data_IF_283400084273
#
_entry.id   IF_283400084273
#
_cell.length_a   1.000
_cell.length_b   1.000
_cell.length_c   1.000
_cell.angle_alpha   90.00
_cell.angle_beta   90.00
_cell.angle_gamma   90.00
#
_symmetry.space_group_name_H-M   'P 1'
#
loop_
_entity.id
_entity.type
_entity.pdbx_description
1 polymer ?
#
# COMPACT_ATOMS: atom_id res chain seq x y z
N UNK A 1 4.64 -2.69 -34.96
CA UNK A 1 6.02 -2.19 -34.58
C UNK A 1 6.63 -3.61 -34.59
N UNK A 2 6.50 -5.10 -33.48
CA UNK A 2 7.19 -5.99 -33.11
C UNK A 2 6.31 -6.97 -33.98
N UNK A 3 5.21 -7.27 -34.29
CA UNK A 3 4.34 -8.22 -35.33
C UNK A 3 5.34 -7.69 -36.91
N UNK A 4 5.72 -6.43 -36.97
CA UNK A 4 6.54 -5.99 -38.19
C UNK A 4 8.34 -6.86 -38.26
N UNK A 5 8.79 -7.60 -37.16
CA UNK A 5 9.83 -8.29 -37.59
C UNK A 5 10.80 -7.39 -37.09
N UNK A 6 10.63 -6.18 -36.50
CA UNK A 6 12.08 -5.17 -35.75
C UNK A 6 11.85 -5.87 -34.20
N UNK A 7 12.58 -6.39 -34.23
CA UNK A 7 12.82 -7.19 -32.25
C UNK A 7 14.42 -6.33 -32.04
N UNK A 8 14.83 -5.25 -32.38
CA UNK A 8 15.72 -4.87 -31.91
C UNK A 8 15.48 -3.54 -31.52
N UNK A 9 15.79 -3.29 -30.01
CA UNK A 9 15.50 -1.54 -29.60
C UNK A 9 16.57 -0.70 -29.89
N UNK A 10 15.74 0.36 -30.48
CA UNK A 10 16.69 1.53 -31.81
C UNK A 10 17.57 1.58 -30.82
N UNK A 11 17.49 2.14 -29.63
CA UNK A 11 18.54 2.83 -28.99
C UNK A 11 19.90 2.26 -28.02
N UNK A 12 19.49 0.73 -27.97
CA UNK A 12 20.94 -0.20 -27.38
C UNK A 12 21.24 -1.16 -28.64
N UNK A 13 20.71 -1.01 -29.41
CA UNK A 13 20.51 -1.96 -30.55
C UNK A 13 20.48 -3.75 -30.09
N UNK A 14 20.10 -3.91 -28.94
CA UNK A 14 20.52 -5.02 -28.27
C UNK A 14 18.84 -6.03 -28.90
N UNK A 15 19.08 -7.45 -29.23
CA UNK A 15 17.82 -7.98 -29.25
C UNK A 15 16.70 -7.81 -27.71
N UNK A 16 15.71 -7.45 -28.46
CA UNK A 16 14.77 -7.70 -27.31
C UNK A 16 14.23 -9.27 -27.62
N UNK A 17 14.10 -9.79 -26.12
CA UNK A 17 13.86 -11.09 -25.66
C UNK A 17 12.55 -11.41 -26.29
N UNK A 18 11.77 -12.85 -26.78
CA UNK A 18 11.21 -13.21 -27.17
C UNK A 18 9.65 -13.18 -26.15
N UNK A 19 10.10 -13.55 -25.06
CA UNK A 19 9.28 -13.65 -24.26
C UNK A 19 9.33 -12.21 -22.58
N UNK A 20 9.70 -11.08 -23.06
CA UNK A 20 9.43 -10.28 -22.28
C UNK A 20 7.93 -9.21 -22.47
N UNK A 21 7.44 -9.54 -21.21
CA UNK A 21 5.81 -9.30 -21.49
C UNK A 21 6.54 -6.92 -21.65
N UNK A 22 6.41 -6.72 -22.84
CA UNK A 22 6.78 -5.24 -22.98
C UNK A 22 5.41 -4.57 -22.21
N UNK A 23 6.21 -3.73 -21.55
CA UNK A 23 4.87 -2.55 -21.06
C UNK A 23 4.59 -1.75 -21.86
N UNK A 24 2.83 -1.79 -21.84
CA UNK A 24 2.70 -1.08 -23.31
C UNK A 24 2.79 0.62 -22.53
N UNK A 25 3.07 1.24 -23.59
CA UNK A 25 3.12 2.46 -23.20
C UNK A 25 1.62 3.22 -23.82
N UNK A 26 0.83 3.08 -22.78
CA UNK A 26 -0.98 3.58 -22.90
C UNK A 26 -0.84 5.01 -22.71
N UNK A 27 -0.11 5.91 -22.49
CA UNK A 27 -0.18 7.28 -22.90
C UNK A 27 0.14 7.53 -24.29
N UNK A 28 0.83 7.25 -24.91
CA UNK A 28 1.46 7.04 -26.48
C UNK A 28 -0.23 6.49 -27.12
N UNK A 29 -1.01 5.12 -27.01
CA UNK A 29 -2.11 4.57 -27.31
C UNK A 29 -2.65 5.35 -27.46
N UNK A 30 -3.39 6.25 -26.05
CA UNK A 30 -4.55 7.34 -25.30
C UNK A 30 -4.39 8.29 -26.51
N UNK A 31 -3.11 8.99 -27.23
CA UNK A 31 -2.98 10.18 -28.00
C UNK A 31 -3.16 9.50 -29.45
N UNK A 32 -2.58 8.46 -29.57
CA UNK A 32 -2.73 7.89 -31.15
C UNK A 32 -4.81 7.86 -31.05
N UNK A 33 -5.48 7.32 -30.41
CA UNK A 33 -6.48 6.86 -30.10
C UNK A 33 -7.45 8.64 -30.38
N UNK A 34 -6.90 9.51 -29.64
CA UNK A 34 -7.31 11.14 -29.71
C UNK A 34 -7.24 11.66 -30.98
N UNK A 35 -6.41 11.36 -31.81
CA UNK A 35 -5.85 11.90 -33.15
C UNK A 35 -6.25 10.79 -34.34
N UNK A 36 -6.24 9.66 -34.23
CA UNK A 36 -6.69 8.48 -35.61
C UNK A 36 -8.65 9.04 -35.80
N UNK A 37 -8.68 9.74 -37.08
CA UNK A 37 -10.39 10.11 -37.45
C UNK A 37 -10.54 8.81 -37.49
N UNK A 38 -11.75 8.35 -37.18
CA UNK A 38 -12.37 6.89 -37.76
C UNK A 38 -12.65 6.21 -39.23
N UNK A 39 -11.54 5.80 -39.30
CA UNK A 39 -11.45 4.73 -40.84
C UNK A 39 -11.09 3.28 -40.19
N UNK A 40 -12.29 2.56 -39.96
CA UNK A 40 -12.46 1.84 -40.66
C UNK A 40 -13.66 0.88 -39.99
N UNK A 41 -15.07 1.01 -41.36
CA UNK A 41 -15.88 0.25 -41.41
C UNK A 41 -15.59 -0.43 -42.83
N UNK A 42 -14.80 -2.11 -42.80
CA UNK A 42 -14.64 -2.36 -44.01
C UNK A 42 -14.01 -4.08 -42.92
N UNK A 43 -15.08 -5.13 -43.52
CA UNK A 43 -14.67 -6.74 -43.61
C UNK A 43 -13.98 -7.23 -42.36
N UNK A 44 -14.90 -8.14 -41.57
CA UNK A 44 -14.54 -9.01 -41.46
C UNK A 44 -15.73 -9.98 -41.08
N UNK A 45 -15.72 -10.99 -42.08
CA UNK A 45 -17.00 -11.85 -42.19
C UNK A 45 -17.21 -12.87 -40.73
N UNK A 46 -18.68 -12.82 -40.12
CA UNK A 46 -19.31 -13.06 -38.58
C UNK A 46 -19.52 -14.33 -39.26
N UNK A 47 -18.91 -15.83 -38.50
CA UNK A 47 -19.44 -17.08 -38.43
C UNK A 47 -20.31 -16.52 -37.23
N UNK A 48 -21.40 -17.11 -37.73
CA UNK A 48 -22.53 -16.60 -36.22
C UNK A 48 -22.39 -18.18 -35.59
N UNK A 49 -22.66 -17.35 -34.06
CA UNK A 49 -22.55 -18.76 -33.38
C UNK A 49 -23.41 -17.75 -32.23
N UNK A 50 -24.81 -18.69 -31.75
CA UNK A 50 -25.67 -17.95 -31.14
C UNK A 50 -25.54 -17.42 -29.72
N UNK A 51 -25.03 -16.35 -28.93
CA UNK A 51 -25.15 -16.17 -27.91
C UNK A 51 -26.09 -14.72 -27.42
N UNK A 52 -27.12 -14.50 -27.00
CA UNK A 52 -27.82 -13.71 -26.49
C UNK A 52 -27.47 -12.45 -25.88
N UNK A 53 -27.60 -11.68 -27.47
CA UNK A 53 -26.56 -10.22 -27.71
C UNK A 53 -27.33 -9.15 -26.65
N UNK A 54 -26.28 -8.43 -25.94
CA UNK A 54 -26.61 -7.56 -25.15
C UNK A 54 -27.08 -6.03 -25.59
N UNK A 55 -27.73 -5.36 -25.40
CA UNK A 55 -28.51 -4.17 -25.83
C UNK A 55 -27.09 -3.15 -26.42
N UNK A 56 -27.73 -2.17 -27.48
CA UNK A 56 -26.46 -2.17 -28.14
C UNK A 56 -25.57 -0.84 -27.72
N UNK A 57 -26.35 -0.50 -26.20
CA UNK A 57 -25.80 0.81 -24.76
C UNK A 57 -24.53 -0.13 -24.40
N UNK A 58 -24.48 -1.31 -24.37
CA UNK A 58 -23.43 -2.27 -23.64
C UNK A 58 -22.42 -2.13 -24.61
N UNK A 59 -21.99 -2.54 -25.49
CA UNK A 59 -21.30 -2.64 -26.43
C UNK A 59 -19.59 -1.79 -26.21
N UNK A 60 -18.92 -2.37 -25.56
CA UNK A 60 -17.69 -1.79 -25.14
C UNK A 60 -16.93 -0.58 -26.16
N UNK A 61 -17.17 -1.28 -27.61
CA UNK A 61 -16.17 -0.02 -28.28
C UNK A 61 -17.07 0.88 -28.54
N UNK A 62 -18.47 1.30 -28.18
CA UNK A 62 -19.64 2.23 -28.39
C UNK A 62 -19.22 3.22 -27.17
N UNK A 63 -19.33 2.26 -26.30
CA UNK A 63 -18.87 3.13 -24.71
C UNK A 63 -17.42 3.95 -25.09
N UNK A 64 -16.76 3.11 -25.27
CA UNK A 64 -15.28 3.92 -25.48
C UNK A 64 -14.82 5.25 -26.12
N UNK A 65 -15.94 4.90 -27.75
CA UNK A 65 -15.81 5.65 -28.35
C UNK A 65 -16.48 7.06 -28.26
N UNK A 66 -17.90 6.81 -27.20
CA UNK A 66 -18.09 8.19 -26.62
C UNK A 66 -17.50 8.77 -25.37
N UNK A 67 -16.80 8.05 -24.39
CA UNK A 67 -16.43 8.69 -23.28
C UNK A 67 -15.04 9.42 -23.76
N UNK A 68 -15.59 10.66 -23.34
CA UNK A 68 -14.70 12.15 -23.22
C UNK A 68 -14.87 12.86 -21.76
N UNK A 69 -14.17 13.76 -21.81
CA UNK A 69 -13.72 14.53 -19.96
C UNK A 69 -14.71 15.81 -20.48
N UNK A 70 -15.48 16.14 -19.34
CA UNK A 70 -16.25 15.66 -18.44
C UNK A 70 -16.99 14.44 -18.97
N UNK A 71 -16.96 12.87 -18.19
CA UNK A 71 -17.99 11.93 -18.50
C UNK A 71 -18.89 12.19 -17.64
N UNK A 72 -19.96 11.86 -18.38
CA UNK A 72 -21.63 11.33 -17.91
C UNK A 72 -21.85 10.79 -16.99
N UNK A 73 -22.90 11.13 -15.61
CA UNK A 73 -22.68 10.17 -14.22
C UNK A 73 -23.52 8.88 -14.77
N UNK A 74 -24.06 8.93 -15.99
CA UNK A 74 -24.78 7.75 -16.52
C UNK A 74 -23.59 6.48 -17.08
N UNK A 75 -22.84 7.64 -18.14
CA UNK A 75 -21.59 6.74 -18.21
C UNK A 75 -21.02 5.94 -17.40
N UNK A 76 -20.08 6.90 -16.42
CA UNK A 76 -19.22 6.35 -15.66
C UNK A 76 -19.95 5.22 -14.37
N UNK A 77 -21.08 5.25 -14.54
CA UNK A 77 -21.98 4.24 -13.75
C UNK A 77 -21.76 3.26 -14.36
N UNK A 78 -22.26 3.17 -15.58
CA UNK A 78 -22.28 1.79 -17.07
C UNK A 78 -20.96 1.10 -16.55
N UNK A 79 -20.27 1.84 -16.86
CA UNK A 79 -18.43 1.77 -16.62
C UNK A 79 -18.17 1.06 -15.70
N UNK A 80 -18.82 1.60 -14.39
CA UNK A 80 -18.20 0.99 -13.14
C UNK A 80 -19.15 -0.53 -13.03
N UNK A 81 -20.60 -0.51 -13.47
CA UNK A 81 -21.11 -1.43 -13.42
C UNK A 81 -20.32 -2.94 -14.34
N UNK A 82 -19.93 -2.40 -15.64
CA UNK A 82 -19.11 -3.50 -16.03
C UNK A 82 -17.73 -3.63 -16.14
N UNK A 83 -17.25 -2.87 -15.38
CA UNK A 83 -15.95 -3.55 -14.59
C UNK A 83 -15.80 -4.51 -13.48
N UNK A 84 -17.29 -4.12 -12.66
CA UNK A 84 -17.92 -5.08 -11.31
C UNK A 84 -18.00 -6.09 -11.91
N UNK A 85 -19.07 -6.35 -13.02
CA UNK A 85 -19.95 -7.86 -13.30
C UNK A 85 -18.71 -8.43 -14.03
N UNK A 86 -18.08 -8.00 -14.78
CA UNK A 86 -17.11 -8.68 -16.45
C UNK A 86 -15.63 -8.41 -15.99
N UNK A 87 -14.99 -9.20 -15.58
CA UNK A 87 -13.38 -9.54 -15.77
C UNK A 87 -12.80 -9.11 -17.12
N UNK A 88 -13.72 -9.92 -18.12
CA UNK A 88 -12.99 -9.44 -19.85
C UNK A 88 -13.40 -8.01 -19.88
N UNK A 89 -14.33 -7.44 -19.60
CA UNK A 89 -14.92 -5.98 -19.54
C UNK A 89 -13.46 -4.86 -19.42
N UNK A 90 -12.65 -5.29 -17.81
CA UNK A 90 -11.96 -4.85 -17.12
C UNK A 90 -10.16 -4.51 -18.11
N UNK A 91 -10.32 -5.98 -18.98
CA UNK A 91 -9.14 -5.79 -19.78
C UNK A 91 -9.07 -4.83 -21.15
N UNK A 92 -9.89 -4.43 -21.09
CA UNK A 92 -10.49 -4.01 -22.62
C UNK A 92 -10.77 -2.39 -22.00
N UNK A 93 -11.12 -2.32 -21.02
CA UNK A 93 -10.92 -0.84 -20.82
C UNK A 93 -9.82 -0.07 -20.06
N UNK A 94 -8.56 -1.14 -19.56
CA UNK A 94 -7.20 -1.18 -19.13
C UNK A 94 -6.55 -0.34 -20.32
N UNK A 95 -6.53 -1.77 -21.77
CA UNK A 95 -6.44 -0.79 -22.50
C UNK A 95 -6.96 -0.18 -23.64
N UNK A 96 -7.62 0.69 -23.05
CA UNK A 96 -8.37 1.98 -23.87
C UNK A 96 -8.02 3.37 -23.15
N UNK A 97 -7.66 4.28 -23.85
CA UNK A 97 -8.03 5.67 -23.36
C UNK A 97 -8.90 5.77 -22.34
N UNK A 98 -9.56 5.29 -21.74
CA UNK A 98 -10.42 5.51 -20.55
C UNK A 98 -10.32 5.74 -19.23
N UNK A 99 -9.16 4.78 -18.54
CA UNK A 99 -8.49 4.86 -17.77
C UNK A 99 -7.75 6.24 -17.45
N UNK A 100 -7.99 6.96 -18.57
CA UNK A 100 -7.33 8.65 -18.49
C UNK A 100 -8.09 9.20 -17.98
N UNK A 101 -9.63 8.66 -18.49
CA UNK A 101 -10.71 9.61 -17.88
C UNK A 101 -11.54 9.48 -16.49
N UNK A 102 -11.16 8.36 -15.88
CA UNK A 102 -11.15 7.88 -14.62
C UNK A 102 -10.19 8.40 -13.82
N UNK A 103 -9.10 8.60 -14.19
CA UNK A 103 -7.98 9.24 -13.06
C UNK A 103 -8.29 10.63 -13.11
N UNK A 104 -9.01 11.48 -14.44
CA UNK A 104 -9.09 12.97 -14.13
C UNK A 104 -10.13 13.24 -13.25
N UNK A 105 -11.26 12.02 -13.42
CA UNK A 105 -12.44 12.71 -12.35
C UNK A 105 -11.71 12.02 -11.37
N UNK A 106 -10.99 11.06 -10.72
CA UNK A 106 -10.76 10.42 -9.61
C UNK A 106 -10.21 11.65 -8.58
N UNK A 107 -9.32 12.59 -9.12
CA UNK A 107 -8.96 13.89 -8.50
C UNK A 107 -9.84 14.95 -8.51
N UNK A 108 -11.09 15.02 -9.33
CA UNK A 108 -11.85 16.56 -9.35
C UNK A 108 -12.73 15.98 -7.86
N UNK A 109 -12.84 17.41 -7.11
CA UNK A 109 -13.19 17.82 -6.00
C UNK A 109 -14.89 17.91 -6.55
N UNK A 110 -15.20 18.58 -7.37
CA UNK A 110 -16.60 18.89 -8.05
C UNK A 110 -16.93 18.31 -7.93
N UNK A 111 -17.54 16.86 -8.15
CA UNK A 111 -18.14 16.30 -8.11
C UNK A 111 -18.20 15.29 -7.34
N UNK A 112 -18.45 15.01 -5.52
CA UNK A 112 -17.57 13.91 -4.94
C UNK A 112 -18.63 12.36 -5.53
N UNK A 113 -19.29 12.72 -6.15
CA UNK A 113 -20.18 10.86 -6.59
C UNK A 113 -19.59 10.32 -7.61
N UNK A 114 -19.19 11.20 -9.15
CA UNK A 114 -18.58 10.87 -10.03
C UNK A 114 -16.79 10.56 -9.60
N UNK A 115 -16.61 10.99 -8.54
CA UNK A 115 -15.06 10.98 -8.10
C UNK A 115 -15.36 9.16 -6.96
N UNK A 116 -16.04 9.30 -6.21
CA UNK A 116 -16.47 8.01 -6.21
C UNK A 116 -16.57 6.84 -7.06
N UNK A 117 -17.16 6.89 -7.74
CA UNK A 117 -17.47 6.02 -9.09
C UNK A 117 -16.32 5.61 -9.97
N UNK A 118 -15.59 6.47 -9.90
CA UNK A 118 -14.19 6.41 -11.03
C UNK A 118 -13.25 5.64 -9.71
N UNK A 119 -13.05 6.13 -8.87
CA UNK A 119 -11.93 5.48 -7.80
C UNK A 119 -12.40 4.26 -7.64
N UNK A 120 -13.79 4.08 -7.25
CA UNK A 120 -13.90 2.36 -7.35
C UNK A 120 -13.79 1.37 -8.49
N UNK A 121 -13.93 2.11 -9.42
CA UNK A 121 -13.87 1.83 -11.40
C UNK A 121 -12.51 1.49 -11.32
N UNK A 122 -11.42 2.69 -11.02
CA UNK A 122 -9.83 2.52 -10.77
C UNK A 122 -9.96 1.13 -10.19
N UNK A 123 -9.98 1.10 -8.65
CA UNK A 123 -9.51 -0.02 -7.54
C UNK A 123 -10.16 -1.49 -8.55
N UNK A 124 -10.91 -1.40 -9.19
CA UNK A 124 -11.61 -2.88 -9.70
C UNK A 124 -10.69 -3.01 -10.87
N UNK A 125 -9.80 -2.31 -11.64
CA UNK A 125 -8.86 -2.59 -12.88
C UNK A 125 -7.70 -2.92 -11.93
N UNK A 126 -7.26 -2.41 -11.28
CA UNK A 126 -6.05 -2.61 -10.25
C UNK A 126 -6.01 -3.79 -9.61
N UNK A 127 -7.09 -4.69 -9.33
CA UNK A 127 -7.09 -6.13 -9.30
C UNK A 127 -6.88 -6.79 -10.63
N UNK A 128 -6.91 -6.78 -11.76
CA UNK A 128 -7.07 -7.67 -13.26
C UNK A 128 -5.76 -8.16 -13.18
N UNK A 129 -3.93 -8.21 -12.08
CA UNK A 129 -3.19 -8.66 -12.35
C UNK A 129 -2.41 -7.67 -12.53
N UNK A 130 -0.74 -7.33 -12.58
CA UNK A 130 0.48 -7.02 -11.88
C UNK A 130 0.32 -6.16 -13.31
N UNK A 131 0.37 -6.38 -14.58
CA UNK A 131 0.35 -5.47 -15.89
C UNK A 131 -0.57 -4.24 -15.59
N UNK A 132 -1.61 -4.57 -15.04
CA UNK A 132 -2.58 -3.57 -14.56
C UNK A 132 -2.20 -2.45 -13.95
N UNK A 133 -1.47 -3.19 -13.04
CA UNK A 133 -1.25 -2.37 -11.67
C UNK A 133 0.15 -1.12 -12.58
N UNK A 134 0.88 -1.96 -12.76
CA UNK A 134 2.24 -1.39 -13.53
C UNK A 134 1.71 -0.10 -14.82
N UNK A 135 0.56 -0.80 -15.70
CA UNK A 135 0.26 0.47 -16.51
C UNK A 135 -0.40 1.65 -15.91
N UNK A 136 -1.12 1.60 -15.14
CA UNK A 136 -1.72 2.49 -14.24
C UNK A 136 -0.45 3.61 -13.55
N UNK A 137 0.16 3.49 -13.17
CA UNK A 137 1.31 3.94 -12.22
C UNK A 137 2.25 4.20 -13.62
N UNK A 138 2.23 3.75 -14.96
CA UNK A 138 2.92 4.67 -15.90
C UNK A 138 1.95 5.38 -16.26
N UNK A 139 0.55 5.57 -16.46
CA UNK A 139 -0.05 6.50 -17.04
C UNK A 139 -0.35 8.10 -16.31
N UNK A 140 0.13 7.67 -14.78
CA UNK A 140 0.58 9.31 -13.84
C UNK A 140 -0.44 9.32 -13.32
N UNK A 141 -0.71 8.14 -12.51
CA UNK A 141 -2.12 7.67 -11.75
C UNK A 141 -1.94 8.41 -10.04
N UNK A 142 -0.37 8.16 -9.58
CA UNK A 142 0.24 8.87 -8.67
C UNK A 142 -0.60 10.44 -8.37
N UNK A 143 -0.36 11.10 -9.41
CA UNK A 143 -0.04 12.59 -8.99
C UNK A 143 -2.26 13.00 -8.65
N UNK A 144 -3.11 11.75 -9.41
CA UNK A 144 -4.43 11.68 -9.50
C UNK A 144 -4.73 11.48 -8.21
N UNK A 145 -3.83 9.98 -7.82
CA UNK A 145 -4.67 9.51 -6.36
C UNK A 145 -4.35 10.52 -5.03
N UNK A 146 -2.75 10.69 -5.17
CA UNK A 146 -2.19 12.00 -3.91
C UNK A 146 -2.90 13.16 -4.10
N UNK A 147 -3.25 13.60 -5.06
CA UNK A 147 -4.54 14.59 -5.34
C UNK A 147 -5.81 14.75 -4.42
N UNK A 148 -6.65 13.01 -4.67
CA UNK A 148 -7.82 12.33 -4.14
C UNK A 148 -7.67 12.38 -2.81
N UNK A 149 -6.31 11.81 -2.16
CA UNK A 149 -6.19 11.55 -0.71
C UNK A 149 -5.82 13.01 0.18
N UNK A 150 -5.56 14.25 -0.48
CA UNK A 150 -4.99 15.26 -0.17
C UNK A 150 -6.25 16.18 0.30
N UNK A 151 -7.37 15.67 -0.67
CA UNK A 151 -8.83 17.00 -0.53
C UNK A 151 -9.50 15.72 0.98
N UNK A 152 -9.08 14.45 1.76
CA UNK A 152 -10.14 13.95 2.51
C UNK A 152 -11.10 13.22 2.56
N UNK A 153 -12.13 13.09 3.06
CA UNK A 153 -13.26 12.28 3.05
C UNK A 153 -13.22 10.83 2.96
N UNK A 154 -14.36 10.03 2.56
CA UNK A 154 -14.66 8.94 2.29
C UNK A 154 -13.53 8.53 0.66
N UNK A 155 -13.79 9.31 -0.16
CA UNK A 155 -12.54 9.38 -1.33
C UNK A 155 -11.55 9.21 -1.03
N UNK A 156 -10.73 9.73 -0.31
CA UNK A 156 -9.60 9.96 -0.06
C UNK A 156 -9.16 8.60 0.71
N UNK A 157 -9.90 7.98 1.32
CA UNK A 157 -9.71 6.38 2.30
C UNK A 157 -9.49 5.82 0.97
N UNK A 158 -10.87 5.60 -0.24
CA UNK A 158 -10.86 4.77 -1.33
C UNK A 158 -9.69 5.05 -2.21
N UNK A 159 -9.10 6.40 -2.42
CA UNK A 159 -7.46 6.30 -2.99
C UNK A 159 -6.56 5.83 -2.13
N UNK A 160 -6.34 5.76 -0.98
CA UNK A 160 -5.97 4.99 -0.38
C UNK A 160 -5.20 3.43 -0.43
N UNK A 161 -6.75 2.79 -0.75
CA UNK A 161 -6.73 1.37 -0.94
C UNK A 161 -6.26 1.42 -2.58
N UNK A 162 -6.64 2.07 -3.33
CA UNK A 162 -6.02 2.23 -4.69
C UNK A 162 -5.00 2.32 -4.84
N UNK A 163 -4.20 3.10 -4.02
CA UNK A 163 -2.87 3.38 -4.06
C UNK A 163 -2.32 1.95 -3.24
N UNK A 164 -3.00 1.31 -2.55
CA UNK A 164 -2.20 0.34 -1.70
C UNK A 164 -2.41 -1.01 -2.87
N UNK A 165 -3.04 -1.06 -3.50
CA UNK A 165 -3.54 -2.31 -4.71
C UNK A 165 -2.16 -2.15 -5.66
N UNK A 166 -2.14 -0.47 -5.92
CA UNK A 166 -0.90 -0.56 -6.85
C UNK A 166 0.21 -0.90 -6.48
N UNK A 167 0.46 -0.67 -4.74
CA UNK A 167 1.62 -1.35 -4.07
C UNK A 167 2.07 -2.85 -4.04
N UNK A 168 0.74 -3.41 -4.26
CA UNK A 168 1.41 -4.64 -3.92
C UNK A 168 2.50 -5.47 -5.20
N UNK A 169 2.42 -4.79 -6.69
CA UNK A 169 3.37 -5.00 -7.39
C UNK A 169 5.04 -4.51 -6.76
N UNK A 170 6.24 -5.13 -6.81
CA UNK A 170 7.19 -4.80 -5.88
C UNK A 170 7.65 -3.22 -6.96
N UNK A 171 7.26 -3.20 -8.09
CA UNK A 171 8.21 -2.24 -9.38
C UNK A 171 7.10 -1.32 -9.12
N UNK A 172 6.06 -1.24 -8.07
CA UNK A 172 5.71 0.25 -7.78
C UNK A 172 5.80 0.40 -7.01
N UNK A 173 6.22 -0.10 -5.69
CA UNK A 173 6.49 0.13 -4.37
C UNK A 173 7.70 1.42 -3.94
N UNK A 174 8.81 1.38 -5.49
CA UNK A 174 9.81 1.83 -5.32
C UNK A 174 9.17 3.21 -6.06
N UNK A 175 8.47 3.18 -7.21
CA UNK A 175 7.97 4.64 -7.81
C UNK A 175 6.94 5.19 -7.11
N UNK A 176 6.40 4.45 -6.53
CA UNK A 176 5.38 5.07 -5.62
C UNK A 176 5.87 5.75 -4.42
N UNK A 177 6.81 5.00 -3.61
CA UNK A 177 7.71 5.97 -2.62
C UNK A 177 8.67 6.72 -2.74
N UNK A 178 9.02 7.15 -4.32
CA UNK A 178 10.18 7.68 -4.78
C UNK A 178 9.27 9.26 -5.11
N UNK A 179 7.71 8.91 -5.24
CA UNK A 179 6.65 10.00 -5.85
C UNK A 179 6.79 11.27 -4.89
N UNK A 180 6.82 12.35 -5.02
CA UNK A 180 7.45 13.78 -4.00
C UNK A 180 6.36 13.61 -3.31
N UNK A 181 4.74 13.49 -3.69
CA UNK A 181 3.58 13.87 -2.71
C UNK A 181 2.95 12.39 -1.84
N UNK A 182 3.07 11.19 -2.81
CA UNK A 182 2.41 9.88 -2.28
C UNK A 182 2.77 9.97 -1.08
N UNK A 183 3.91 9.50 -0.09
CA UNK A 183 4.22 9.55 1.19
C UNK A 183 3.43 10.79 1.97
N UNK A 184 3.68 11.70 1.71
CA UNK A 184 3.41 12.76 2.17
C UNK A 184 1.48 13.01 2.20
N UNK A 185 1.03 12.88 1.46
CA UNK A 185 -0.67 12.82 0.92
C UNK A 185 -1.10 11.55 2.17
N UNK A 186 -0.67 10.67 2.16
CA UNK A 186 -0.86 9.30 3.30
C UNK A 186 -0.44 10.14 4.57
N UNK A 187 0.64 10.36 5.14
CA UNK A 187 0.96 11.02 6.40
C UNK A 187 -0.18 11.84 6.41
N UNK A 188 -0.22 13.04 5.70
CA UNK A 188 -1.59 14.30 6.13
C UNK A 188 -2.91 12.92 6.25
N UNK A 189 -3.16 12.44 5.50
CA UNK A 189 -4.49 11.67 5.82
C UNK A 189 -4.70 11.06 7.06
N UNK A 190 -3.42 10.86 7.71
CA UNK A 190 -3.69 10.14 8.91
C UNK A 190 -3.34 11.05 10.40
N UNK A 191 -2.95 12.45 9.67
CA UNK A 191 -3.20 13.55 10.81
C UNK A 191 -4.51 14.33 10.49
N UNK A 192 -5.35 14.21 9.95
CA UNK A 192 -6.36 14.77 9.82
C UNK A 192 -7.92 13.98 9.38
N UNK A 193 -7.70 12.61 9.15
CA UNK A 193 -8.85 11.95 8.55
C UNK A 193 -9.11 11.15 9.71
N UNK A 194 -10.28 10.56 9.94
CA UNK A 194 -11.44 9.95 10.99
C UNK A 194 -10.94 7.95 10.25
N UNK A 195 -11.49 7.45 11.59
CA UNK A 195 -11.05 6.00 11.29
C UNK A 195 -10.68 5.52 10.29
N UNK A 196 -11.70 5.52 9.38
CA UNK A 196 -11.27 4.40 7.92
C UNK A 196 -10.44 4.94 7.15
N UNK A 197 -10.28 6.38 7.15
CA UNK A 197 -9.34 7.26 6.65
C UNK A 197 -7.85 6.79 6.79
N UNK A 198 -7.68 7.03 7.89
CA UNK A 198 -6.53 6.31 8.48
C UNK A 198 -6.23 5.23 8.70
N UNK A 199 -6.93 4.28 8.70
CA UNK A 199 -6.97 3.18 8.64
C UNK A 199 -6.19 2.55 7.46
N UNK A 200 -6.87 3.50 6.45
CA UNK A 200 -6.30 3.10 4.74
C UNK A 200 -5.32 3.73 4.33
N UNK A 201 -4.97 4.43 5.08
CA UNK A 201 -3.70 5.51 5.02
C UNK A 201 -2.27 4.41 5.46
N UNK A 202 -2.73 4.14 6.91
CA UNK A 202 -1.74 3.11 7.39
C UNK A 202 -1.65 2.00 6.92
N UNK A 203 -2.12 1.69 6.00
CA UNK A 203 -2.22 -0.01 5.54
C UNK A 203 -1.65 0.85 3.55
N UNK A 204 -1.79 1.67 3.18
CA UNK A 204 -1.27 1.94 2.37
C UNK A 204 0.51 1.93 2.30
N UNK A 205 0.77 2.97 3.55
CA UNK A 205 2.40 3.16 3.81
C UNK A 205 2.93 1.63 4.12
N UNK A 206 1.97 0.71 5.24
CA UNK A 206 3.02 -0.21 5.62
C UNK A 206 2.95 -1.07 4.61
N UNK A 207 1.92 -1.08 2.96
CA UNK A 207 2.88 -1.82 2.05
C UNK A 207 3.57 -0.87 1.04
N UNK A 208 3.46 0.11 1.06
CA UNK A 208 4.65 0.95 0.38
C UNK A 208 6.33 0.70 0.87
N UNK A 209 5.93 0.71 2.53
CA UNK A 209 7.19 0.35 3.88
C UNK A 209 7.82 -0.72 3.74
N UNK A 210 7.00 -1.65 2.86
CA UNK A 210 7.84 -3.00 2.72
C UNK A 210 9.03 -2.82 1.40
N UNK A 211 9.60 -1.83 1.17
CA UNK A 211 10.11 -1.72 -0.06
C UNK A 211 10.83 -0.75 1.12
N UNK A 212 12.60 -1.53 1.64
CA UNK A 212 13.16 -0.83 2.48
C UNK A 212 13.65 0.21 2.10
N UNK A 213 14.12 0.96 1.03
CA UNK A 213 14.15 2.61 0.48
C UNK A 213 13.01 3.39 0.77
N UNK A 214 11.58 3.26 0.98
CA UNK A 214 11.17 3.63 1.31
C UNK A 214 10.39 4.27 3.38
N UNK A 215 11.16 3.80 3.81
CA UNK A 215 11.32 3.54 5.07
C UNK A 215 11.55 5.14 5.57
N UNK A 216 12.85 5.05 5.17
CA UNK A 216 13.32 6.41 5.63
C UNK A 216 12.82 7.60 4.97
N UNK A 217 11.68 7.67 3.41
CA UNK A 217 10.87 8.89 3.20
C UNK A 217 9.94 9.04 4.03
N UNK A 218 9.03 7.54 4.15
CA UNK A 218 7.91 7.91 5.61
C UNK A 218 8.34 8.66 7.14
N UNK A 219 9.44 8.53 7.37
CA UNK A 219 9.65 8.54 8.96
C UNK A 219 10.18 10.09 8.61
N UNK A 220 11.04 10.57 7.58
CA UNK A 220 10.94 12.40 7.02
C UNK A 220 9.69 12.73 6.88
N UNK A 221 8.37 12.15 6.24
CA UNK A 221 7.45 13.03 6.28
C UNK A 221 6.90 12.93 7.56
N UNK A 222 7.38 12.37 8.65
CA UNK A 222 6.13 12.79 10.26
C UNK A 222 5.45 11.30 10.07
N UNK A 223 5.70 10.29 8.80
CA UNK A 223 4.41 8.72 9.50
C UNK A 223 5.24 8.67 10.71
N UNK A 224 6.06 8.41 11.77
CA UNK A 224 6.16 7.60 13.01
C UNK A 224 5.62 8.30 13.85
N UNK A 225 4.98 10.15 13.79
CA UNK A 225 4.08 10.79 14.52
C UNK A 225 2.81 10.68 14.99
N UNK A 226 2.43 10.57 13.48
CA UNK A 226 0.79 10.51 13.18
C UNK A 226 -0.52 10.10 14.09
N UNK A 227 0.32 8.83 14.40
CA UNK A 227 -0.44 7.57 14.74
C UNK A 227 -0.79 7.80 16.36
N UNK A 228 0.01 8.56 17.05
CA UNK A 228 -0.06 8.76 18.56
C UNK A 228 -0.77 10.01 18.57
N UNK A 229 -0.94 10.64 18.02
CA UNK A 229 -1.75 12.16 18.09
C UNK A 229 -3.17 12.00 18.15
N UNK A 230 -3.77 10.83 17.05
CA UNK A 230 -4.75 10.56 17.04
C UNK A 230 -5.38 9.43 18.01
N UNK A 231 -6.45 9.17 18.32
CA UNK A 231 -6.91 7.79 19.14
C UNK A 231 -7.23 7.02 18.53
N UNK A 232 -5.93 6.52 17.34
CA UNK A 232 -6.08 5.44 16.71
C UNK A 232 -6.44 4.37 17.18
N UNK A 233 -7.37 3.62 16.69
CA UNK A 233 -7.21 1.98 17.13
C UNK A 233 -5.93 1.15 17.22
N UNK A 234 -5.76 0.78 18.72
CA UNK A 234 -4.63 -0.28 18.79
C UNK A 234 -4.05 -0.70 17.69
N UNK A 235 -4.83 -1.79 16.92
CA UNK A 235 -5.02 -2.74 15.76
C UNK A 235 -4.20 -2.03 14.49
N UNK A 236 -4.13 -0.65 13.93
CA UNK A 236 -3.44 -0.30 12.93
C UNK A 236 -2.23 0.20 13.30
N UNK A 237 -1.72 0.54 14.12
CA UNK A 237 -0.38 1.36 15.06
C UNK A 237 0.56 0.64 15.10
N UNK A 238 0.65 -1.04 15.45
CA UNK A 238 1.42 -1.54 15.69
C UNK A 238 2.10 -2.69 14.27
N UNK A 239 1.50 -2.52 12.91
CA UNK A 239 1.96 -3.28 11.99
C UNK A 239 2.58 -2.13 11.16
N UNK A 240 2.56 -0.73 11.54
CA UNK A 240 3.62 0.49 10.59
C UNK A 240 4.79 0.54 11.23
N UNK A 241 4.31 0.40 12.55
CA UNK A 241 6.02 0.54 13.58
C UNK A 241 7.04 -0.26 13.23
N UNK A 242 6.38 -1.64 12.95
CA UNK A 242 7.35 -2.23 12.18
C UNK A 242 8.28 -1.80 11.06
N UNK A 243 7.54 -1.31 10.25
CA UNK A 243 8.32 -0.97 9.29
C UNK A 243 9.44 0.11 9.68
N UNK A 244 9.47 1.00 10.49
CA UNK A 244 10.36 2.53 10.69
C UNK A 244 10.95 1.71 12.10
N UNK A 245 10.66 0.44 13.16
CA UNK A 245 11.78 -0.06 13.63
C UNK A 245 12.87 -0.34 13.03
N UNK A 246 12.39 -1.31 11.91
CA UNK A 246 13.61 -1.42 11.19
C UNK A 246 14.73 -0.95 10.50
N UNK A 247 14.58 0.48 10.56
CA UNK A 247 15.55 1.40 10.30
C UNK A 247 16.07 2.42 11.21
N UNK A 248 17.37 2.75 11.57
CA UNK A 248 17.91 3.22 12.21
C UNK A 248 17.40 4.86 12.65
N UNK A 249 16.88 5.65 11.73
CA UNK A 249 16.54 7.36 11.81
C UNK A 249 14.93 7.00 11.99
N UNK A 250 14.26 6.27 12.06
CA UNK A 250 12.64 5.59 12.91
C UNK A 250 12.96 5.13 13.89
N UNK A 251 13.67 4.29 14.27
CA UNK A 251 14.09 3.73 16.02
C UNK A 251 14.36 5.46 16.63
N UNK A 252 15.10 6.14 16.12
CA UNK A 252 15.82 7.63 16.49
C UNK A 252 14.72 8.94 16.79
N UNK A 253 13.88 8.34 15.69
CA UNK A 253 11.92 9.29 15.82
C UNK A 253 11.49 8.78 16.87
N UNK A 254 11.32 7.19 17.12
CA UNK A 254 10.15 6.57 18.04
C UNK A 254 10.79 7.22 19.46
N UNK A 255 11.75 7.35 19.63
CA UNK A 255 12.34 7.56 21.15
C UNK A 255 11.46 8.87 21.48
N UNK A 256 11.33 9.94 20.19
CA UNK A 256 11.00 11.43 20.37
C UNK A 256 9.23 11.30 21.09
N UNK A 257 8.24 9.92 20.42
CA UNK A 257 6.89 9.54 20.71
C UNK A 257 6.70 9.70 21.86
N UNK A 258 6.27 10.79 22.55
CA UNK A 258 5.51 10.41 24.29
C UNK A 258 4.38 9.57 24.34
N UNK A 259 4.75 8.48 25.38
CA UNK A 259 3.74 7.11 25.51
C UNK A 259 3.75 6.44 24.32
N UNK A 260 4.57 6.15 23.58
CA UNK A 260 5.02 5.34 22.41
C UNK A 260 5.13 3.66 23.35
N UNK A 261 6.25 3.81 24.42
CA UNK A 261 6.31 2.34 25.00
C UNK A 261 5.11 1.75 25.62
N UNK A 262 4.32 2.66 26.60
CA UNK A 262 2.68 2.57 27.09
C UNK A 262 1.55 1.78 26.11
N UNK A 263 1.83 2.27 25.07
CA UNK A 263 0.86 1.37 23.80
C UNK A 263 1.42 0.61 23.71
N UNK A 264 1.99 0.19 23.39
CA UNK A 264 2.98 -1.19 22.86
C UNK A 264 3.01 -2.22 24.07
N UNK A 265 3.20 -1.82 25.17
CA UNK A 265 2.56 -2.24 26.85
C UNK A 265 1.38 -2.66 26.62
N UNK A 266 0.57 -1.42 26.76
CA UNK A 266 -1.07 -2.13 26.36
C UNK A 266 -1.47 -3.27 25.08
N UNK A 267 -0.68 -3.29 24.05
CA UNK A 267 -0.79 -3.96 23.01
C UNK A 267 -0.40 -5.67 23.51
N UNK A 268 0.72 -5.08 23.84
CA UNK A 268 0.85 -6.59 24.66
C UNK A 268 0.02 -7.75 25.83
N UNK A 269 -0.85 -6.52 26.37
CA UNK A 269 -2.00 -7.07 26.94
C UNK A 269 -3.13 -7.71 26.29
N UNK A 270 -3.42 -6.92 25.76
CA UNK A 270 -5.26 -6.87 25.10
C UNK A 270 -5.26 -7.12 23.38
N UNK A 271 -4.29 -7.37 22.88
CA UNK A 271 -3.90 -7.46 21.65
C UNK A 271 -3.87 -9.11 20.45
N UNK A 272 -4.47 -8.66 19.43
CA UNK A 272 -4.34 -9.90 18.63
C UNK A 272 -3.05 -10.40 18.38
N UNK A 273 -2.75 -11.92 18.80
CA UNK A 273 -1.25 -12.57 18.52
C UNK A 273 -0.75 -11.98 17.65
N UNK A 274 -0.87 -11.40 16.45
CA UNK A 274 -0.29 -10.78 15.16
C UNK A 274 0.07 -9.15 16.01
N UNK A 275 -0.49 -8.59 16.57
CA UNK A 275 -0.27 -7.56 16.98
C UNK A 275 0.70 -7.47 18.31
N UNK A 276 0.75 -8.63 19.33
CA UNK A 276 1.52 -9.41 20.11
C UNK A 276 2.70 -9.48 19.75
N UNK A 277 3.21 -10.38 18.37
CA UNK A 277 4.29 -10.63 17.60
C UNK A 277 4.96 -8.73 17.37
N UNK A 278 4.23 -8.34 17.03
CA UNK A 278 4.81 -7.19 15.87
C UNK A 278 4.94 -6.12 17.42
N UNK A 279 4.45 -5.68 18.43
CA UNK A 279 4.46 -5.34 19.50
C UNK A 279 5.84 -5.82 20.28
N UNK A 280 5.67 -6.82 20.65
CA UNK A 280 7.51 -7.43 20.95
C UNK A 280 8.21 -6.99 20.25
N UNK A 281 8.09 -7.10 18.73
CA UNK A 281 9.21 -7.40 17.79
C UNK A 281 10.24 -5.47 17.88
N UNK A 282 8.84 -4.48 17.47
CA UNK A 282 9.31 -3.40 17.97
C UNK A 282 9.95 -2.78 19.03
N UNK A 283 9.52 -3.46 20.66
CA UNK A 283 10.06 -3.15 21.68
C UNK A 283 11.29 -4.02 21.95
N UNK A 284 12.00 -4.94 21.25
CA UNK A 284 13.17 -5.42 20.89
C UNK A 284 14.00 -4.93 20.33
N UNK A 285 13.67 -4.20 19.65
CA UNK A 285 14.70 -3.51 18.42
C UNK A 285 14.80 -2.02 19.10
N UNK A 286 14.05 -1.22 19.63
CA UNK A 286 14.19 0.16 20.40
C UNK A 286 14.92 0.11 21.75
N UNK A 287 14.19 -0.86 22.54
CA UNK A 287 14.92 -1.21 23.78
C UNK A 287 16.87 -1.60 23.33
N UNK A 288 16.67 -2.29 22.67
CA UNK A 288 18.68 -3.14 22.25
C UNK A 288 19.07 -1.79 21.95
N UNK A 289 18.66 -0.65 21.50
CA UNK A 289 19.46 0.64 21.20
C UNK A 289 19.59 1.37 22.35
N UNK A 290 18.21 1.62 22.69
CA UNK A 290 18.06 2.96 24.26
C UNK A 290 18.03 2.20 25.65
N UNK A 291 18.70 3.00 26.53
CA UNK A 291 18.17 2.09 27.54
C UNK A 291 17.06 3.24 28.51
N UNK A 292 16.82 4.31 27.97
CA UNK A 292 15.47 4.77 28.68
C UNK A 292 14.37 3.87 28.45
N UNK A 293 14.33 4.18 27.09
CA UNK A 293 13.44 2.84 26.44
C UNK A 293 13.22 1.51 27.08
N UNK A 294 14.44 0.74 27.30
CA UNK A 294 14.57 -0.03 28.89
C UNK A 294 13.56 0.34 30.15
N UNK A 295 13.87 1.90 30.25
CA UNK A 295 13.54 1.75 31.43
C UNK A 295 11.94 1.93 31.34
N UNK A 296 11.63 2.63 30.69
CA UNK A 296 10.24 3.02 30.38
C UNK A 296 9.20 1.65 30.36
N UNK A 297 10.04 0.68 29.35
CA UNK A 297 9.14 -0.66 29.03
C UNK A 297 8.86 -1.62 30.52
N UNK A 298 10.19 -1.52 31.44
CA UNK A 298 10.06 -2.13 33.30
C UNK A 298 9.25 -1.36 33.93
N UNK A 299 8.96 -0.05 33.93
CA UNK A 299 7.95 1.13 34.36
C UNK A 299 6.70 0.55 34.08
N UNK A 300 6.36 0.31 33.13
CA UNK A 300 4.92 -0.80 32.04
C UNK A 300 5.04 -1.30 32.44
N UNK A 301 5.73 -2.40 33.05
CA UNK A 301 5.26 -4.11 33.43
C UNK A 301 5.57 -4.76 31.95
N UNK A 302 6.59 -4.67 31.32
CA UNK A 302 6.76 -5.39 30.04
C UNK A 302 7.18 -6.32 30.26
N UNK A 303 8.43 -6.52 30.91
CA UNK A 303 9.12 -7.72 31.78
C UNK A 303 7.69 -8.43 32.15
N UNK A 304 6.94 -8.30 32.81
CA UNK A 304 5.98 -9.05 34.00
C UNK A 304 5.18 -9.92 32.74
N UNK A 305 4.82 -8.91 31.92
CA UNK A 305 3.54 -9.31 30.43
C UNK A 305 4.36 -10.48 29.72
N UNK A 306 5.47 -10.17 29.66
CA UNK A 306 6.79 -11.45 28.61
C UNK A 306 6.82 -12.54 29.17
N UNK A 307 6.90 -12.60 30.91
CA UNK A 307 6.73 -13.82 31.45
C UNK A 307 5.23 -14.73 31.16
N UNK A 308 4.33 -13.96 31.32
CA UNK A 308 2.84 -14.25 30.84
C UNK A 308 2.62 -15.04 29.79
N UNK A 309 3.19 -13.88 28.71
CA UNK A 309 3.32 -14.69 27.14
C UNK A 309 4.27 -15.70 27.22
N UNK A 310 5.17 -16.12 27.94
CA UNK A 310 6.07 -17.64 27.61
C UNK A 310 4.88 -18.46 27.65
N UNK A 311 4.47 -18.22 29.00
CA UNK A 311 3.59 -20.14 29.64
C UNK A 311 2.79 -19.96 28.80
N UNK A 312 2.09 -19.04 27.16
CA UNK A 312 0.77 -19.32 26.56
C UNK A 312 1.51 -20.45 25.18
N UNK A 313 0.53 -21.04 24.62
CA UNK A 313 0.44 -21.83 23.79
C UNK A 313 1.19 -21.42 22.01
N UNK A 314 2.16 -20.57 22.18
CA UNK A 314 2.17 -19.70 21.21
C UNK A 314 3.66 -19.81 20.55
N UNK A 315 4.76 -20.59 20.65
CA UNK A 315 6.21 -20.86 20.16
C UNK A 315 6.70 -19.18 19.95
N UNK A 316 6.10 -18.50 18.45
CA UNK A 316 6.80 -17.77 18.26
C UNK A 316 6.60 -16.63 18.85
N UNK A 317 6.06 -16.46 19.75
CA UNK A 317 5.16 -14.98 20.61
C UNK A 317 6.29 -15.51 21.87
N UNK A 318 6.28 -16.89 22.48
CA UNK A 318 7.09 -16.98 23.63
C UNK A 318 8.66 -16.86 23.01
N UNK A 319 9.03 -17.10 22.28
CA UNK A 319 10.51 -16.90 21.53
C UNK A 319 11.20 -15.02 22.21
N UNK A 320 10.06 -14.68 21.06
CA UNK A 320 10.10 -12.64 20.91
C UNK A 320 9.80 -12.34 22.25
N UNK A 321 8.77 -13.09 23.01
CA UNK A 321 8.73 -12.44 25.11
C UNK A 321 10.32 -12.86 25.51
N UNK A 322 10.78 -14.24 25.33
CA UNK A 322 11.84 -14.28 25.86
C UNK A 322 13.14 -13.74 25.69
N UNK A 323 13.51 -13.36 24.36
CA UNK A 323 14.48 -11.92 23.86
C UNK A 323 13.85 -10.85 24.39
N UNK A 324 12.99 -10.30 24.21
CA UNK A 324 12.64 -9.07 24.88
C UNK A 324 13.39 -9.30 26.17
N UNK A 325 12.59 -9.55 27.34
CA UNK A 325 13.11 -10.27 28.71
C UNK A 325 14.63 -9.97 28.73
N UNK A 326 15.17 -11.14 28.31
CA UNK A 326 16.54 -10.83 27.87
C UNK A 326 17.25 -9.45 27.90
N UNK A 327 17.00 -8.58 27.04
CA UNK A 327 17.39 -7.54 26.89
C UNK A 327 16.79 -6.44 28.07
N UNK A 328 15.32 -6.44 28.18
CA UNK A 328 15.86 -5.85 29.74
C UNK A 328 16.24 -5.89 30.75
N UNK A 329 16.85 -7.42 30.49
CA UNK A 329 17.84 -7.93 31.85
C UNK A 329 19.33 -7.58 31.51
N UNK A 330 19.38 -7.68 30.47
CA UNK A 330 20.86 -7.03 30.07
C UNK A 330 21.68 -5.57 30.65
N UNK A 331 20.67 -4.81 30.11
CA UNK A 331 20.66 -2.99 30.14
C UNK A 331 20.07 -2.90 31.68
N UNK A 332 19.81 -3.58 32.97
CA UNK A 332 19.20 -3.31 34.13
C UNK A 332 20.54 -3.16 35.27
N UNK A 333 21.80 -4.06 34.68
CA UNK A 333 22.86 -3.74 35.46
C UNK A 333 23.91 -2.74 36.15
N UNK A 334 23.23 -1.39 35.52
CA UNK A 334 23.62 -0.03 35.42
C UNK A 334 23.18 1.03 36.67
N UNK A 335 23.89 0.86 37.56
CA UNK A 335 23.63 2.06 38.60
C UNK A 335 24.10 3.26 37.97
N UNK A 336 23.55 4.80 37.88
CA UNK A 336 23.58 5.66 37.18
C UNK A 336 24.42 6.76 38.48
N UNK A 337 25.92 6.66 38.13
CA UNK A 337 27.12 7.50 38.39
C UNK A 337 26.66 9.01 37.70
N UNK A 338 26.95 10.01 38.13
CA UNK A 338 27.18 11.44 37.78
C UNK A 338 28.73 11.74 36.57
N UNK A 339 28.48 10.63 35.44
CA UNK A 339 29.45 11.20 33.98
C UNK A 339 29.43 10.11 33.09
N UNK A 340 28.43 10.24 32.26
CA UNK A 340 28.54 9.32 31.07
C UNK A 340 29.16 9.32 30.47
N UNK A 341 29.97 8.05 30.25
CA UNK A 341 30.79 7.48 29.05
C UNK A 341 29.75 6.29 27.99
N UNK A 342 29.97 6.43 26.75
CA UNK A 342 28.81 5.15 26.17
C UNK A 342 29.23 4.50 25.57
N UNK A 343 29.29 2.94 26.33
CA UNK A 343 29.71 1.93 25.64
C UNK A 343 29.19 1.98 24.42
N UNK A 344 30.13 1.37 23.32
CA UNK A 344 29.96 0.91 22.11
C UNK A 344 29.68 -0.30 21.76
N UNK A 345 28.91 -0.76 22.19
CA UNK A 345 29.04 -2.67 21.57
C UNK A 345 28.04 -2.96 20.29
N UNK A 346 28.77 -3.46 19.24
CA UNK A 346 28.78 -3.76 17.81
C UNK A 346 27.17 -4.97 18.19
N UNK A 347 26.51 -4.26 17.23
CA UNK A 347 25.11 -5.29 16.82
C UNK A 347 26.08 -6.43 16.07
N UNK A 348 25.48 -7.47 16.92
CA UNK A 348 26.08 -8.90 16.69
C UNK A 348 25.14 -9.61 15.13
N UNK A 349 26.02 -10.37 14.21
CA UNK A 349 25.18 -10.59 12.96
C UNK A 349 24.09 -11.69 13.00
N UNK A 350 23.94 -12.45 13.95
CA UNK A 350 22.42 -13.53 14.47
C UNK A 350 21.09 -12.22 14.16
N UNK A 351 21.25 -11.20 14.65
CA UNK A 351 19.98 -10.28 15.11
C UNK A 351 19.43 -10.00 13.01
N UNK A 352 20.58 -9.94 12.39
CA UNK A 352 19.99 -10.23 10.63
C UNK A 352 19.63 -11.39 10.58
N UNK A 353 19.86 -12.46 10.79
CA UNK A 353 19.32 -13.50 10.59
C UNK A 353 17.85 -14.04 11.11
N UNK A 354 17.43 -13.30 12.30
CA UNK A 354 16.02 -13.42 12.36
C UNK A 354 15.19 -12.25 12.11
N UNK A 355 15.42 -11.77 11.30
CA UNK A 355 15.00 -10.28 10.37
C UNK A 355 14.62 -11.31 8.95
N UNK A 356 15.41 -11.99 8.49
CA UNK A 356 15.20 -12.75 7.32
C UNK A 356 14.11 -13.79 7.40
N UNK A 357 13.86 -14.60 8.16
CA UNK A 357 12.45 -15.01 8.59
C UNK A 357 11.19 -14.67 8.67
N UNK A 358 11.24 -13.49 8.84
CA UNK A 358 9.73 -12.97 9.64
C UNK A 358 9.28 -12.43 8.09
N UNK A 359 10.21 -12.36 6.97
CA UNK A 359 9.81 -11.25 5.49
C UNK A 359 9.33 -12.76 4.70
N UNK A 360 9.56 -13.87 4.99
CA UNK A 360 8.88 -15.04 4.04
C UNK A 360 6.98 -15.30 4.56
N UNK A 361 6.47 -15.09 5.50
CA UNK A 361 5.44 -15.40 5.78
C UNK A 361 4.24 -14.12 5.08
N UNK A 362 4.86 -13.00 4.79
CA UNK A 362 4.06 -11.90 4.82
C UNK A 362 3.16 -12.02 4.04
N UNK A 363 3.46 -12.92 2.47
CA UNK A 363 3.57 -13.28 0.99
C UNK A 363 1.95 -13.86 0.94
N UNK A 364 2.02 -14.91 1.91
CA UNK A 364 0.89 -15.89 1.59
C UNK A 364 -0.65 -15.42 2.13
N UNK A 365 -0.90 -14.77 2.59
CA UNK A 365 -2.47 -14.25 3.30
C UNK A 365 -3.01 -12.90 2.86
N UNK A 366 -2.10 -11.94 1.53
CA UNK A 366 -2.56 -10.84 1.32
C UNK A 366 -3.52 -11.20 -0.11
N UNK A 367 -3.96 -12.13 -0.49
CA UNK A 367 -4.52 -12.41 -2.21
C UNK A 367 -6.15 -12.65 -1.51
N UNK A 368 -6.30 -12.89 0.11
CA UNK A 368 -7.77 -13.18 0.35
C UNK A 368 -7.81 -12.49 1.29
N UNK A 369 -7.31 -11.39 1.96
CA UNK A 369 -7.90 -9.96 2.93
C UNK A 369 -8.11 -9.07 1.60
N UNK A 370 -7.75 -8.98 0.57
CA UNK A 370 -7.80 -7.88 -0.91
C UNK A 370 -8.93 -8.37 -1.40
N UNK A 371 -9.82 -9.70 -1.62
CA UNK A 371 -11.14 -10.55 -1.95
C UNK A 371 -11.90 -10.18 -1.00
N UNK A 372 -11.50 -10.28 0.55
CA UNK A 372 -12.47 -10.24 1.44
C UNK A 372 -12.94 -8.37 1.37
N UNK A 373 -11.96 -7.77 1.10
CA UNK A 373 -12.10 -6.19 1.59
C UNK A 373 -13.27 -5.85 0.63
N UNK A 374 -13.21 -6.82 -1.00
CA UNK A 374 -14.28 -6.28 -2.01
C UNK A 374 -15.46 -6.88 -1.89
N UNK A 375 -15.63 -8.08 -0.86
CA UNK A 375 -16.93 -8.44 -0.37
C UNK A 375 -17.61 -7.47 0.86
N UNK A 376 -16.78 -6.69 1.19
CA UNK A 376 -17.40 -5.80 2.45
C UNK A 376 -17.64 -4.11 1.70
N UNK A 377 -16.99 -4.02 0.67
CA UNK A 377 -17.58 -2.92 -0.04
C UNK A 377 -18.09 -2.79 -0.88
N UNK A 378 -18.98 -4.28 -1.41
CA UNK A 378 -19.75 -4.50 -2.45
C UNK A 378 -21.53 -4.51 -1.50
N UNK A 379 -21.17 -4.98 0.03
CA UNK A 379 -22.16 -4.91 0.46
C UNK A 379 -22.55 -3.63 1.24
N UNK A 380 -22.46 -2.61 1.18
CA UNK A 380 -22.97 -1.32 1.51
C UNK A 380 -22.87 0.19 0.05
#
# INVERSE_FOLDING_TARGET
MVDSGHRTCPVTKLPLSPCSPLIPNYALRSLIDSFTPSVTAATSTVRKTNKTSLPPSEDPRFLFSSLSYPASAAALSTLHRLVKDEPAFRRLLADSGAASILLRHASSTDSPDLQDISLRTLLYLSLDGDDVRVGLVADGALDYLSCAITSGGPNAALAATTLTSLAVVEVNKCTIGAHPSAITALCALLMSGKERECREATTALFEICKFPGNRRRAVRAGAVHAPYSQAMAPRGLYRFSVCFAKCKEGRDTMVSVDGFVRVLAGILREGTTRGMEHALLVLNLVCSENVNLCWEAKKEGVREICFVLVEKDHEKIARNALALARTLEKRGGGSFGPNGLIAKDAADADDLNAMADFGKLEVAFNDEYYKLKLFYCSTN
#
